data_IF_295103461417
#
_entry.id   IF_295103461417
#
_cell.length_a   1.000
_cell.length_b   1.000
_cell.length_c   1.000
_cell.angle_alpha   90.00
_cell.angle_beta   90.00
_cell.angle_gamma   90.00
#
_symmetry.space_group_name_H-M   'P 1'
#
loop_
_entity.id
_entity.type
_entity.pdbx_description
1 polymer ?
#
# COMPACT_ATOMS: atom_id res chain seq x y z
N UNK A 1 -16.78 -4.98 6.98
CA UNK A 1 -17.31 -5.88 5.98
C UNK A 1 -15.45 -6.48 5.39
N UNK A 2 -15.44 -7.66 4.88
CA UNK A 2 -13.67 -7.45 4.41
C UNK A 2 -14.03 -6.63 2.96
N UNK A 3 -12.48 -5.78 3.03
CA UNK A 3 -12.19 -5.28 1.79
C UNK A 3 -11.16 -6.10 0.89
N UNK A 4 -11.13 -5.78 -0.33
CA UNK A 4 -10.40 -6.48 -1.59
C UNK A 4 -10.33 -5.32 -2.68
N UNK A 5 -8.86 -5.15 -2.92
CA UNK A 5 -8.29 -4.44 -3.68
C UNK A 5 -8.48 -5.16 -5.26
N UNK A 6 -8.98 -4.19 -6.33
CA UNK A 6 -9.42 -4.49 -7.56
C UNK A 6 -8.59 -3.66 -8.20
N UNK A 7 -7.71 -4.04 -9.42
CA UNK A 7 -7.07 -3.18 -10.95
C UNK A 7 -8.25 -2.58 -11.40
N UNK A 8 -7.93 -1.10 -12.05
CA UNK A 8 -9.42 -0.40 -12.59
C UNK A 8 -9.82 -1.38 -13.96
N UNK A 9 -9.23 -2.21 -14.66
CA UNK A 9 -9.53 -2.84 -15.77
C UNK A 9 -10.12 -4.11 -15.72
N UNK A 10 -10.66 -3.92 -13.98
CA UNK A 10 -11.73 -5.32 -13.65
C UNK A 10 -13.11 -4.70 -13.44
N UNK A 11 -13.39 -3.63 -13.73
CA UNK A 11 -13.95 -2.39 -13.38
C UNK A 11 -14.55 -2.43 -14.37
N UNK A 12 -16.10 -3.04 -14.67
CA UNK A 12 -16.67 -2.86 -15.90
C UNK A 12 -18.01 -1.99 -15.85
N UNK A 13 -18.20 -1.03 -16.15
CA UNK A 13 -19.89 -0.51 -15.70
C UNK A 13 -20.67 -0.68 -14.87
N UNK A 14 -21.10 -1.59 -14.21
CA UNK A 14 -21.95 -1.92 -12.88
C UNK A 14 -21.24 -2.94 -12.48
N UNK A 15 -20.28 -4.27 -13.41
CA UNK A 15 -19.90 -5.31 -12.67
C UNK A 15 -18.28 -4.87 -12.30
N UNK A 16 -17.85 -6.27 -11.52
CA UNK A 16 -16.29 -5.89 -11.34
C UNK A 16 -16.23 -7.38 -10.94
N UNK A 17 -15.05 -7.52 -11.97
CA UNK A 17 -14.49 -9.27 -11.67
C UNK A 17 -13.23 -9.29 -11.11
N UNK A 18 -13.31 -10.09 -9.86
CA UNK A 18 -12.28 -10.57 -9.38
C UNK A 18 -12.12 -11.77 -9.64
N UNK A 19 -10.56 -12.33 -9.88
CA UNK A 19 -10.02 -13.16 -10.49
C UNK A 19 -8.49 -13.61 -9.24
N UNK A 20 -7.63 -14.78 -9.69
CA UNK A 20 -6.84 -14.71 -9.18
C UNK A 20 -7.04 -15.28 -7.30
N UNK A 21 -6.00 -14.45 -6.88
CA UNK A 21 -5.96 -15.07 -5.41
C UNK A 21 -7.01 -14.05 -4.85
N UNK A 22 -7.86 -13.24 -4.87
CA UNK A 22 -8.40 -12.56 -4.06
C UNK A 22 -9.67 -13.49 -4.16
N UNK A 23 -10.28 -13.75 -5.57
CA UNK A 23 -11.36 -14.88 -5.62
C UNK A 23 -11.44 -15.90 -5.01
N UNK A 24 -10.03 -16.35 -4.67
CA UNK A 24 -10.09 -17.85 -3.80
C UNK A 24 -10.07 -17.73 -2.62
N UNK A 25 -9.57 -16.58 -1.62
CA UNK A 25 -9.43 -15.84 -0.85
C UNK A 25 -11.24 -15.84 -0.34
N UNK A 26 -12.16 -15.42 -1.35
CA UNK A 26 -13.50 -14.80 -1.12
C UNK A 26 -14.26 -16.20 -0.90
N UNK A 27 -13.83 -17.11 -2.12
CA UNK A 27 -14.51 -18.23 -2.09
C UNK A 27 -14.53 -19.31 -1.10
N UNK A 28 -13.10 -19.45 -0.81
CA UNK A 28 -12.90 -20.38 0.09
C UNK A 28 -12.55 -20.24 1.61
N UNK A 29 -12.01 -19.07 2.11
CA UNK A 29 -11.58 -18.68 3.27
C UNK A 29 -13.02 -18.24 3.73
N UNK A 30 -13.26 -16.58 3.26
CA UNK A 30 -14.79 -16.15 4.15
C UNK A 30 -15.87 -17.11 3.36
N UNK A 31 -15.79 -17.97 2.26
CA UNK A 31 -17.08 -18.80 2.13
C UNK A 31 -18.05 -18.23 1.64
N UNK A 32 -17.85 -17.02 1.31
CA UNK A 32 -18.88 -15.76 0.77
C UNK A 32 -20.49 -16.99 -0.59
N UNK A 33 -21.70 -16.65 -0.36
CA UNK A 33 -22.08 -16.83 -1.32
C UNK A 33 -22.50 -15.95 -2.00
N UNK A 34 -23.38 -16.11 -3.53
CA UNK A 34 -24.13 -15.34 -4.19
C UNK A 34 -25.04 -15.19 -3.48
N UNK A 35 -25.06 -13.17 -3.71
CA UNK A 35 -26.00 -12.45 -2.56
C UNK A 35 -25.57 -11.66 -1.63
N UNK A 36 -24.50 -12.22 -1.25
CA UNK A 36 -23.87 -11.59 -0.36
C UNK A 36 -23.15 -10.41 -0.58
N UNK A 37 -22.87 -9.63 0.22
CA UNK A 37 -22.54 -8.09 0.24
C UNK A 37 -20.94 -8.53 0.22
N UNK A 38 -19.94 -7.24 -0.16
CA UNK A 38 -18.56 -7.37 -0.72
C UNK A 38 -18.37 -5.81 -0.53
N UNK A 39 -17.26 -5.34 -0.11
CA UNK A 39 -16.80 -4.32 -0.33
C UNK A 39 -15.41 -4.31 -1.51
N UNK A 40 -15.61 -3.75 -2.52
CA UNK A 40 -14.42 -3.69 -3.83
C UNK A 40 -13.38 -2.30 -3.35
N UNK A 41 -12.54 -1.95 -2.92
CA UNK A 41 -11.55 -1.20 -3.92
C UNK A 41 -11.02 -1.30 -4.84
N UNK A 42 -10.46 0.44 -5.72
CA UNK A 42 -9.93 0.52 -7.09
C UNK A 42 -8.30 0.94 -6.47
N UNK A 43 -7.96 1.21 -5.03
CA UNK A 43 -6.69 1.23 -5.10
C UNK A 43 -6.57 2.49 -4.87
N UNK A 44 -7.00 3.26 -5.45
CA UNK A 44 -7.30 4.85 -5.82
C UNK A 44 -7.77 6.09 -4.70
N UNK A 45 -8.62 5.20 -3.97
CA UNK A 45 -9.31 5.95 -2.64
C UNK A 45 -10.92 5.63 -3.07
N UNK A 46 -11.27 5.13 -3.96
CA UNK A 46 -12.90 4.49 -4.10
C UNK A 46 -13.10 3.35 -3.41
N UNK A 47 -13.99 3.11 -2.50
CA UNK A 47 -14.66 1.96 -2.39
C UNK A 47 -16.16 1.62 -3.02
N UNK A 48 -16.38 0.65 -3.59
CA UNK A 48 -17.75 -0.19 -3.79
C UNK A 48 -18.04 -1.22 -3.44
N UNK A 49 -19.78 -0.71 -3.13
CA UNK A 49 -20.25 -1.81 -2.38
C UNK A 49 -20.77 -3.23 -3.19
N UNK A 50 -20.67 -3.94 -3.37
CA UNK A 50 -21.40 -4.88 -3.93
C UNK A 50 -22.11 -6.21 -3.62
N UNK A 51 -22.72 -6.59 -4.35
CA UNK A 51 -23.15 -8.08 -4.29
C UNK A 51 -22.74 -9.03 -4.73
N UNK A 52 -22.63 -10.48 -4.73
CA UNK A 52 -22.03 -11.22 -5.67
C UNK A 52 -22.85 -11.89 -6.46
N UNK A 53 -22.71 -11.85 -7.43
CA UNK A 53 -23.62 -11.85 -8.36
C UNK A 53 -23.65 -13.30 -8.96
N UNK A 54 -22.35 -13.87 -9.02
CA UNK A 54 -22.13 -15.10 -9.50
C UNK A 54 -20.47 -15.87 -9.01
N UNK A 55 -20.46 -17.03 -9.08
CA UNK A 55 -19.08 -17.55 -8.36
C UNK A 55 -18.26 -18.57 -9.25
N UNK A 56 -18.97 -18.76 -10.35
CA UNK A 56 -18.51 -19.77 -11.74
C UNK A 56 -17.26 -19.37 -11.88
N UNK A 57 -17.02 -18.38 -12.70
CA UNK A 57 -15.69 -17.98 -13.46
C UNK A 57 -14.33 -17.02 -12.86
N UNK A 58 -14.62 -17.35 -11.33
CA UNK A 58 -13.86 -16.18 -10.40
C UNK A 58 -15.51 -15.66 -9.31
N UNK A 59 -15.11 -14.22 -9.15
CA UNK A 59 -16.24 -13.76 -8.28
C UNK A 59 -16.69 -12.82 -9.31
N UNK A 60 -18.11 -12.54 -9.51
CA UNK A 60 -18.53 -11.03 -10.47
C UNK A 60 -19.71 -11.07 -9.27
N UNK A 61 -19.43 -9.40 -8.84
CA UNK A 61 -20.04 -8.83 -8.41
C UNK A 61 -21.08 -7.84 -9.00
N UNK A 62 -21.82 -6.90 -8.74
CA UNK A 62 -22.72 -5.91 -9.10
C UNK A 62 -22.39 -5.15 -7.94
N UNK A 63 -22.09 -3.77 -8.71
CA UNK A 63 -21.74 -2.43 -7.89
C UNK A 63 -23.25 -1.76 -7.14
N UNK A 64 -23.33 -2.24 -5.92
CA UNK A 64 -24.82 -1.17 -5.57
C UNK A 64 -24.81 0.15 -5.44
N UNK A 65 -23.66 0.85 -4.82
CA UNK A 65 -23.22 2.11 -4.76
C UNK A 65 -21.60 2.48 -4.63
N UNK A 66 -21.08 3.45 -4.77
CA UNK A 66 -19.44 3.95 -4.85
C UNK A 66 -19.66 5.06 -3.85
N UNK A 67 -18.57 4.64 -3.29
CA UNK A 67 -18.15 6.22 -1.87
C UNK A 67 -16.88 6.49 -1.98
N UNK A 68 -15.97 7.44 -1.56
CA UNK A 68 -14.49 8.10 -1.66
C UNK A 68 -14.26 6.98 -0.34
N UNK A 69 -13.23 6.38 -0.03
CA UNK A 69 -12.60 5.61 1.08
C UNK A 69 -12.41 6.40 2.30
N UNK A 70 -13.05 6.01 3.12
CA UNK A 70 -13.13 7.06 4.13
C UNK A 70 -11.85 6.97 5.52
N UNK A 71 -11.30 6.04 5.08
CA UNK A 71 -9.97 5.58 5.46
C UNK A 71 -8.51 6.21 5.49
N UNK A 72 -8.60 6.75 4.78
CA UNK A 72 -7.70 7.66 4.30
C UNK A 72 -7.45 8.95 4.64
N UNK A 73 -6.37 9.31 5.23
CA UNK A 73 -5.80 10.54 5.81
C UNK A 73 -5.47 11.69 4.81
N UNK A 74 -6.09 12.84 5.18
CA UNK A 74 -6.39 14.32 5.00
C UNK A 74 -4.86 14.22 4.28
N UNK A 75 -3.88 14.35 5.81
CA UNK A 75 -2.48 14.88 5.51
C UNK A 75 -1.41 13.56 4.75
N UNK A 76 -0.85 14.13 3.52
CA UNK A 76 0.08 13.11 2.98
C UNK A 76 1.34 13.18 3.77
N UNK A 77 1.46 11.98 4.12
CA UNK A 77 2.82 11.81 5.15
C UNK A 77 3.64 11.26 3.91
N UNK A 78 5.44 11.67 3.22
CA UNK A 78 6.20 10.91 2.67
C UNK A 78 7.14 10.40 3.67
N UNK A 79 7.46 9.37 3.80
CA UNK A 79 8.37 8.98 4.92
C UNK A 79 9.78 8.81 4.00
N UNK A 80 10.89 9.60 4.83
CA UNK A 80 12.40 9.54 4.00
C UNK A 80 13.00 7.85 5.06
N UNK A 81 13.08 6.86 5.00
CA UNK A 81 13.26 5.72 5.89
C UNK A 81 14.64 5.32 5.28
N UNK A 82 15.97 5.88 6.37
CA UNK A 82 17.33 5.33 6.57
C UNK A 82 16.87 4.14 6.67
N UNK A 83 18.19 3.23 5.53
CA UNK A 83 18.06 1.95 5.41
C UNK A 83 18.69 1.13 7.00
N UNK A 84 17.77 0.17 7.90
CA UNK A 84 17.62 -0.29 8.56
C UNK A 84 18.81 -1.71 8.69
N UNK A 85 19.43 -1.61 9.76
CA UNK A 85 20.24 -3.39 9.86
C UNK A 85 19.38 -4.39 9.97
N UNK A 86 19.35 -5.57 8.78
CA UNK A 86 18.55 -6.77 8.90
C UNK A 86 17.23 -5.94 8.49
N UNK A 87 15.90 -6.93 8.47
CA UNK A 87 14.69 -6.87 7.46
C UNK A 87 13.78 -6.20 8.69
N UNK A 88 14.28 -5.36 9.00
CA UNK A 88 13.34 -4.29 10.09
C UNK A 88 12.52 -3.45 8.74
N UNK A 89 12.76 -3.18 7.67
CA UNK A 89 12.59 -2.42 7.04
C UNK A 89 10.89 -2.78 6.60
N UNK A 90 11.02 -4.02 6.37
CA UNK A 90 9.61 -4.77 6.11
C UNK A 90 8.61 -4.79 7.42
N UNK A 91 8.96 -4.46 8.57
CA UNK A 91 7.88 -4.09 9.48
C UNK A 91 7.86 -2.70 9.85
N UNK A 92 8.87 -1.37 9.68
CA UNK A 92 8.59 -0.31 9.20
C UNK A 92 7.38 0.05 8.04
N UNK A 93 7.20 -0.62 6.91
CA UNK A 93 6.51 -0.50 5.89
C UNK A 93 5.13 -1.21 6.60
N UNK A 94 5.15 -1.80 7.26
CA UNK A 94 4.04 -2.55 7.21
C UNK A 94 3.08 -1.41 8.44
N UNK A 95 3.73 -0.79 9.65
CA UNK A 95 3.10 -0.15 10.42
C UNK A 95 3.06 1.59 10.21
N UNK A 96 3.99 1.59 8.90
CA UNK A 96 3.74 3.06 8.30
C UNK A 96 2.55 2.94 7.57
N UNK A 97 2.12 2.07 6.71
CA UNK A 97 0.92 1.47 5.87
C UNK A 97 -0.34 1.80 6.62
N UNK A 98 -0.29 0.94 7.56
CA UNK A 98 -1.22 1.20 8.85
C UNK A 98 -1.52 2.42 9.66
N UNK A 99 -0.56 3.19 10.00
CA UNK A 99 -0.40 4.21 10.24
C UNK A 99 -1.17 5.36 9.20
N UNK A 100 -0.96 5.28 7.46
CA UNK A 100 -1.89 6.02 6.71
C UNK A 100 -0.49 6.60 5.80
N UNK A 101 0.65 6.72 5.80
CA UNK A 101 1.69 7.04 5.00
C UNK A 101 1.23 6.84 3.58
N UNK A 102 1.49 8.06 3.11
CA UNK A 102 1.22 8.11 1.56
C UNK A 102 2.23 7.42 0.52
N UNK A 103 3.45 7.37 1.19
CA UNK A 103 4.76 6.87 0.50
C UNK A 103 5.80 7.08 1.28
N UNK A 104 6.62 5.95 1.20
CA UNK A 104 7.63 5.34 1.86
C UNK A 104 9.74 5.46 0.83
N UNK A 105 10.43 6.14 0.77
CA UNK A 105 11.22 6.35 0.17
C UNK A 105 12.45 5.74 1.24
N UNK A 106 12.99 4.54 0.45
CA UNK A 106 14.18 4.03 0.92
C UNK A 106 15.97 5.40 0.90
N UNK A 107 16.49 5.61 2.00
CA UNK A 107 17.42 6.84 2.16
C UNK A 107 18.90 5.66 2.04
N UNK A 108 19.74 5.45 1.35
CA UNK A 108 20.96 5.23 1.79
C UNK A 108 21.81 6.60 2.50
N UNK A 109 22.03 6.68 3.71
CA UNK A 109 22.95 7.78 4.23
C UNK A 109 24.41 6.91 5.03
N UNK A 110 25.43 7.95 5.36
CA UNK A 110 26.48 7.74 5.40
C UNK A 110 26.80 6.54 6.47
N UNK A 111 25.83 6.32 7.89
CA UNK A 111 26.07 5.39 8.75
C UNK A 111 25.21 4.59 8.73
N UNK A 112 24.37 4.11 7.29
CA UNK A 112 23.98 2.45 6.81
C UNK A 112 25.06 2.03 6.51
N UNK A 113 24.88 0.75 7.45
CA UNK A 113 26.16 -0.66 6.71
C UNK A 113 25.67 -1.30 5.37
N UNK A 114 24.02 -1.40 5.21
CA UNK A 114 23.83 -1.66 4.15
C UNK A 114 24.24 -1.20 3.05
N UNK A 115 24.86 -1.41 1.92
CA UNK A 115 25.44 -0.97 0.72
C UNK A 115 24.15 -1.71 -0.73
N UNK A 116 24.06 -0.45 -1.21
CA UNK A 116 23.42 -1.02 -2.33
C UNK A 116 23.96 -2.09 -3.33
N UNK A 117 23.27 -2.42 -3.43
CA UNK A 117 23.58 -4.43 -4.40
C UNK A 117 22.74 -4.28 -5.50
N UNK A 118 23.00 -5.10 -6.57
CA UNK A 118 21.77 -5.79 -7.61
C UNK A 118 21.13 -6.22 -7.71
N UNK A 119 20.59 -6.53 -6.01
CA UNK A 119 19.07 -7.10 -5.75
C UNK A 119 18.20 -6.10 -5.63
N UNK A 120 18.98 -4.55 -5.40
CA UNK A 120 17.76 -3.67 -5.09
C UNK A 120 16.56 -3.51 -5.51
N UNK A 121 16.44 -3.82 -7.07
CA UNK A 121 14.92 -3.76 -7.55
C UNK A 121 13.97 -4.86 -7.09
N UNK A 122 14.97 -5.92 -6.70
CA UNK A 122 13.94 -7.49 -6.36
C UNK A 122 13.74 -6.95 -4.86
N UNK A 123 14.58 -5.91 -4.04
CA UNK A 123 14.21 -5.75 -2.80
C UNK A 123 12.73 -4.72 -2.60
N UNK A 124 12.93 -3.89 -3.70
CA UNK A 124 11.82 -2.96 -3.79
C UNK A 124 10.24 -3.33 -3.82
N UNK A 125 10.32 -4.37 -4.97
CA UNK A 125 9.05 -5.49 -5.46
C UNK A 125 8.78 -5.80 -4.21
N UNK A 126 9.59 -6.91 -3.31
CA UNK A 126 9.03 -7.68 -2.00
C UNK A 126 8.77 -6.55 -1.11
N UNK A 127 8.97 -5.24 -0.93
CA UNK A 127 8.52 -3.92 -0.05
C UNK A 127 7.52 -3.23 -0.50
N UNK A 128 7.13 -3.47 -2.16
CA UNK A 128 5.92 -2.60 -2.47
C UNK A 128 4.71 -4.12 -2.59
N UNK A 129 4.74 -5.31 -2.52
CA UNK A 129 3.91 -6.77 -2.02
C UNK A 129 3.67 -6.31 -0.23
N UNK A 130 4.75 -6.06 0.44
CA UNK A 130 4.26 -5.80 1.92
C UNK A 130 3.22 -4.90 2.01
N UNK A 131 3.35 -3.49 1.32
CA UNK A 131 2.85 -2.55 1.53
C UNK A 131 1.44 -2.61 0.98
N UNK A 132 1.34 -3.30 -0.07
CA UNK A 132 0.13 -4.12 -0.38
C UNK A 132 -0.85 -4.98 0.28
N UNK A 133 -0.29 -5.58 1.14
CA UNK A 133 -0.57 -6.38 2.06
C UNK A 133 -0.91 -6.07 2.85
N UNK A 134 -0.36 -5.04 3.75
CA UNK A 134 -0.57 -4.06 4.21
C UNK A 134 -1.85 -2.93 4.51
N UNK A 135 -1.98 -2.45 3.74
CA UNK A 135 -2.96 -1.48 2.64
C UNK A 135 -4.25 -2.39 2.74
N UNK A 136 -4.04 -3.67 2.13
CA UNK A 136 -5.36 -4.69 2.81
C UNK A 136 -5.70 -4.56 3.75
N UNK A 137 -4.84 -4.93 4.85
CA UNK A 137 -5.19 -5.74 6.08
C UNK A 137 -5.93 -4.79 7.04
N UNK A 138 -5.52 -3.44 6.89
CA UNK A 138 -5.35 -2.18 7.85
C UNK A 138 -6.80 -1.08 6.93
N UNK A 139 -7.24 -1.70 5.64
CA UNK A 139 -8.55 -1.02 5.51
C UNK A 139 -8.18 -0.19 4.58
N UNK A 140 -6.88 0.62 3.99
CA UNK A 140 -6.60 1.65 3.41
C UNK A 140 -7.97 2.02 1.71
N UNK A 141 -7.97 2.82 1.29
CA UNK A 141 -8.36 2.96 0.35
C UNK A 141 -6.89 3.10 -0.67
N UNK A 142 -5.59 3.47 -0.58
CA UNK A 142 -4.62 3.78 -1.73
C UNK A 142 -3.54 2.74 -1.10
N UNK A 143 -3.15 1.98 -1.79
CA UNK A 143 -1.75 1.20 -1.65
C UNK A 143 -0.55 2.43 -2.06
N UNK A 144 0.24 2.27 -0.65
CA UNK A 144 1.71 3.50 -0.53
C UNK A 144 2.80 2.74 -1.64
N UNK A 145 3.01 4.16 -2.48
CA UNK A 145 4.52 3.73 -3.08
C UNK A 145 5.20 3.80 -2.56
N UNK A 146 5.91 2.53 -2.97
CA UNK A 146 7.53 2.24 -2.36
C UNK A 146 8.03 2.89 -3.42
N UNK A 147 9.22 3.89 -3.34
CA UNK A 147 9.84 4.92 -3.91
C UNK A 147 10.55 3.91 -4.97
N UNK A 148 10.78 3.66 -6.85
CA UNK A 148 11.62 3.05 -7.25
C UNK A 148 12.78 3.04 -7.33
N UNK A 149 13.69 3.38 -6.43
CA UNK A 149 15.13 3.35 -6.40
C UNK A 149 15.46 3.98 -4.63
N UNK A 150 16.24 3.16 -4.18
CA UNK A 150 17.21 4.34 -3.26
C UNK A 150 17.66 5.19 -2.91
N UNK A 151 17.27 6.66 -2.57
CA UNK A 151 17.98 7.86 -3.09
C UNK A 151 19.54 7.75 -1.98
N UNK A 152 20.40 8.68 -2.32
CA UNK A 152 21.04 9.18 -1.32
C UNK A 152 20.60 10.03 -0.38
N UNK A 153 21.08 10.36 0.92
CA UNK A 153 20.57 11.52 1.39
C UNK A 153 20.86 13.11 1.24
N UNK A 154 21.52 13.21 0.05
CA UNK A 154 21.51 14.71 -0.59
C UNK A 154 20.35 14.51 -1.44
N UNK A 155 20.27 13.37 -2.13
CA UNK A 155 18.92 13.60 -2.91
C UNK A 155 17.08 13.73 -2.32
N UNK A 156 17.55 13.18 -1.47
CA UNK A 156 16.19 12.89 -0.34
C UNK A 156 15.87 14.12 0.25
N UNK A 157 16.71 14.97 0.69
CA UNK A 157 16.47 16.12 1.25
C UNK A 157 16.58 17.27 0.26
N UNK A 158 16.75 17.34 -1.50
CA UNK A 158 16.68 18.07 -2.64
C UNK A 158 15.00 17.49 -2.53
N UNK A 159 14.73 16.37 -2.72
CA UNK A 159 12.86 16.25 -2.92
C UNK A 159 12.38 16.58 -1.81
N UNK A 160 12.56 16.35 -0.36
CA UNK A 160 11.91 16.78 0.63
C UNK A 160 11.76 18.50 0.69
N UNK A 161 12.51 19.25 0.33
CA UNK A 161 12.62 21.11 0.10
C UNK A 161 11.11 21.11 -0.85
N UNK A 162 10.82 20.49 -1.73
CA UNK A 162 9.60 20.89 -2.97
C UNK A 162 8.51 20.29 -1.87
N UNK A 163 7.99 19.76 -1.02
CA UNK A 163 7.40 19.72 0.18
C UNK A 163 6.82 20.79 0.69
N UNK A 164 5.41 20.58 1.04
CA UNK A 164 5.39 21.81 2.08
C UNK A 164 6.10 22.26 3.66
N UNK A 165 6.28 20.91 3.97
CA UNK A 165 7.33 21.26 5.51
C UNK A 165 8.07 19.53 5.44
N UNK A 166 9.09 19.88 5.96
CA UNK A 166 9.90 18.44 6.09
C UNK A 166 10.42 18.50 7.84
N UNK A 167 10.38 17.00 8.64
CA UNK A 167 10.84 16.96 9.91
C UNK A 167 12.08 15.97 9.80
N UNK A 168 12.41 16.55 10.69
CA UNK A 168 13.86 15.00 11.06
C UNK A 168 14.12 14.83 12.38
N UNK A 169 13.38 13.82 12.90
CA UNK A 169 14.25 13.24 13.94
C UNK A 169 15.40 13.19 14.42
N UNK A 170 15.87 14.58 15.33
CA UNK A 170 17.50 14.37 15.23
C UNK A 170 17.40 14.55 17.03
N UNK A 171 18.43 13.87 17.54
CA UNK A 171 18.48 14.14 18.90
C UNK A 171 19.56 15.11 19.85
N UNK A 172 19.82 15.75 18.59
CA UNK A 172 20.91 17.16 18.51
C UNK A 172 22.05 16.54 19.37
N UNK A 173 22.45 15.22 19.52
CA UNK A 173 23.96 15.07 19.96
C UNK A 173 25.01 15.86 19.03
N UNK A 174 25.75 16.58 19.88
CA UNK A 174 26.62 17.43 19.07
C UNK A 174 27.81 16.22 19.01
N UNK A 175 28.22 15.46 19.50
CA UNK A 175 29.55 14.93 19.76
C UNK A 175 29.70 13.55 19.47
N UNK A 176 30.52 12.76 18.66
CA UNK A 176 30.88 11.24 19.02
C UNK A 176 32.31 11.15 18.34
#
# INVERSE_FOLDING_TARGET
MPKFFVEPHQIKDSLIQVIGEDAKHIKTVLRSGEGEKITLCDGLGTDYFCRIASLEEGVTAEILSREPCQSEPKTKITLYQGLPKADKMELIIQKCVELGVDRIVAVSTERCIVKLDKKEEKKLERWQKIAEAAAKQSGRGKIPEIAPKVLRFSEALAEAKTLSGAIIPYEKEDNR
#
